data_IF_963165772851
#
_entry.id   IF_963165772851
#
_cell.length_a   1.000
_cell.length_b   1.000
_cell.length_c   1.000
_cell.angle_alpha   90.00
_cell.angle_beta   90.00
_cell.angle_gamma   90.00
#
_symmetry.space_group_name_H-M   'P 1'
#
loop_
_entity.id
_entity.type
_entity.pdbx_description
1 polymer ?
#
# COMPACT_ATOMS: atom_id res chain seq x y z
N UNK A 1 -0.38 32.53 8.25
CA UNK A 1 0.26 32.07 8.22
C UNK A 1 -0.12 31.06 6.78
N UNK A 2 1.06 30.59 5.65
CA UNK A 2 0.72 29.59 4.67
C UNK A 2 0.05 28.39 5.13
N UNK A 3 -0.94 27.90 4.32
CA UNK A 3 -1.98 26.71 4.56
C UNK A 3 -1.32 25.50 4.75
N UNK A 4 -1.34 24.70 5.65
CA UNK A 4 -0.21 23.43 5.91
C UNK A 4 -0.99 22.29 4.89
N UNK A 5 -2.55 22.48 4.33
CA UNK A 5 -3.33 22.06 3.54
C UNK A 5 -3.83 22.71 2.59
N UNK A 6 -4.53 21.94 1.10
CA UNK A 6 -4.75 23.20 0.41
C UNK A 6 -5.33 22.41 -0.14
N UNK A 7 -6.24 22.84 -1.48
CA UNK A 7 -6.85 22.78 -3.08
C UNK A 7 -6.16 23.35 -3.68
N UNK A 8 -5.94 22.40 -5.16
CA UNK A 8 -5.03 23.13 -6.05
C UNK A 8 -6.77 23.09 -7.59
N UNK A 9 -6.83 23.58 -8.42
CA UNK A 9 -7.64 23.56 -9.56
C UNK A 9 -6.69 24.21 -10.68
N UNK A 10 -6.93 23.63 -11.49
CA UNK A 10 -6.20 24.56 -13.24
C UNK A 10 -7.53 23.92 -14.06
N UNK A 11 -7.99 25.20 -14.63
CA UNK A 11 -8.82 24.87 -15.52
C UNK A 11 -8.08 24.49 -16.85
N UNK A 12 -9.32 23.55 -17.50
CA UNK A 12 -9.21 23.00 -19.24
C UNK A 12 -8.69 24.05 -20.79
N UNK A 13 -8.28 23.87 -21.08
CA UNK A 13 -7.43 24.80 -21.87
C UNK A 13 -6.23 25.29 -21.63
N UNK A 14 -5.44 25.41 -20.82
CA UNK A 14 -4.33 26.38 -20.41
C UNK A 14 -3.78 24.90 -20.71
N UNK A 15 -2.21 25.93 -21.45
CA UNK A 15 -1.37 25.43 -21.68
C UNK A 15 -0.27 24.46 -21.00
N UNK A 16 0.62 23.44 -21.27
CA UNK A 16 1.26 22.82 -19.87
C UNK A 16 2.33 23.64 -19.26
N UNK A 17 2.17 23.15 -18.09
CA UNK A 17 3.61 24.33 -17.54
C UNK A 17 3.53 24.01 -15.83
N UNK A 18 4.38 24.23 -14.97
CA UNK A 18 4.81 24.53 -13.74
C UNK A 18 3.72 24.98 -13.29
N UNK A 19 3.09 24.72 -12.26
CA UNK A 19 1.73 25.31 -11.54
C UNK A 19 2.59 25.11 -10.09
N UNK A 20 3.56 26.43 -9.47
CA UNK A 20 4.19 26.23 -8.23
C UNK A 20 2.77 25.88 -6.92
N UNK A 21 3.05 24.95 -6.15
CA UNK A 21 1.99 25.20 -5.01
C UNK A 21 3.30 25.73 -3.73
N UNK A 22 3.01 26.92 -3.35
CA UNK A 22 3.67 27.15 -2.22
C UNK A 22 3.69 26.51 -1.31
N UNK A 23 4.27 25.59 -0.81
CA UNK A 23 3.96 24.79 0.35
C UNK A 23 4.83 25.14 1.32
N UNK A 24 5.11 26.21 2.45
CA UNK A 24 5.85 26.44 3.18
C UNK A 24 5.97 25.31 4.32
N UNK A 25 6.70 24.58 4.02
CA UNK A 25 7.34 23.30 5.14
C UNK A 25 8.67 23.80 5.61
N UNK A 26 8.62 23.13 6.95
CA UNK A 26 10.00 23.07 7.46
C UNK A 26 10.54 21.51 6.67
N UNK A 27 11.74 21.86 6.71
CA UNK A 27 12.61 20.75 6.50
C UNK A 27 12.01 19.15 7.45
N UNK A 28 12.37 18.19 5.99
CA UNK A 28 11.90 17.03 6.70
C UNK A 28 10.05 16.65 6.55
N UNK A 29 9.30 17.19 6.50
CA UNK A 29 7.56 17.73 6.38
C UNK A 29 7.44 16.45 5.08
N UNK A 30 6.05 15.71 5.47
CA UNK A 30 5.44 14.67 4.46
C UNK A 30 4.45 15.19 4.25
N UNK A 31 3.90 15.46 2.86
CA UNK A 31 2.91 15.92 1.91
C UNK A 31 2.12 14.67 1.61
N UNK A 32 0.52 14.52 2.01
CA UNK A 32 -0.17 13.64 0.90
C UNK A 32 -0.55 14.73 -0.33
N UNK A 33 -0.12 14.33 -1.55
CA UNK A 33 -1.11 15.00 -2.51
C UNK A 33 -2.14 14.03 -3.19
N UNK A 34 -3.42 14.32 -2.97
CA UNK A 34 -4.33 13.38 -3.54
C UNK A 34 -4.84 13.95 -4.96
N UNK A 35 -4.84 13.41 -5.68
CA UNK A 35 -5.08 13.64 -7.33
C UNK A 35 -7.07 13.52 -7.00
N UNK A 36 -8.27 14.28 -7.20
CA UNK A 36 -9.06 14.50 -7.27
C UNK A 36 -9.75 14.65 -8.42
N UNK A 37 -8.63 14.92 -9.86
CA UNK A 37 -9.06 15.02 -11.03
C UNK A 37 -9.43 14.06 -11.63
N UNK A 38 -9.58 14.01 -13.12
CA UNK A 38 -9.97 13.06 -14.15
C UNK A 38 -8.59 12.82 -15.09
N UNK A 39 -7.36 13.45 -14.70
CA UNK A 39 -6.59 13.45 -15.32
C UNK A 39 -5.12 13.14 -14.49
N UNK A 40 -4.07 12.79 -15.08
CA UNK A 40 -2.51 12.41 -14.51
C UNK A 40 -1.79 13.85 -13.88
N UNK A 41 -1.06 13.92 -12.76
CA UNK A 41 -0.34 15.30 -12.91
C UNK A 41 1.10 14.82 -12.25
N UNK A 42 2.24 15.22 -12.52
CA UNK A 42 3.21 14.34 -11.73
C UNK A 42 3.83 15.52 -10.62
N UNK A 43 3.86 15.39 -9.77
CA UNK A 43 4.70 16.10 -8.20
C UNK A 43 6.01 16.08 -8.53
N UNK A 44 6.31 17.32 -8.39
CA UNK A 44 8.03 17.52 -8.19
C UNK A 44 8.14 18.14 -6.81
N UNK A 45 9.55 17.54 -6.49
CA UNK A 45 10.07 18.24 -4.87
C UNK A 45 11.28 17.47 -5.43
N UNK A 46 11.94 18.16 -4.02
CA UNK A 46 13.52 17.77 -3.27
C UNK A 46 13.39 17.31 -2.59
N UNK A 47 14.54 15.99 -2.26
CA UNK A 47 14.70 15.03 -1.54
C UNK A 47 16.32 15.40 -1.64
N UNK A 48 16.74 15.13 -0.27
CA UNK A 48 18.25 15.50 -0.28
C UNK A 48 19.13 16.58 -1.08
N UNK A 49 17.99 17.41 -1.24
CA UNK A 49 18.81 18.70 -2.45
C UNK A 49 18.53 18.39 -4.12
N UNK A 50 18.16 16.93 -4.10
CA UNK A 50 17.87 15.74 -5.46
C UNK A 50 16.30 15.93 -6.18
N UNK A 51 16.54 16.79 -7.46
CA UNK A 51 14.90 16.89 -8.16
C UNK A 51 14.06 15.17 -8.25
N UNK A 52 13.16 15.34 -7.30
CA UNK A 52 12.51 14.02 -7.80
C UNK A 52 10.93 14.38 -8.33
N UNK A 53 10.76 13.36 -8.85
CA UNK A 53 9.34 13.27 -9.61
C UNK A 53 8.49 12.14 -9.23
N UNK A 54 7.15 11.98 -9.46
CA UNK A 54 6.46 10.68 -9.23
C UNK A 54 4.69 11.41 -9.85
N UNK A 55 3.64 10.78 -10.71
CA UNK A 55 3.08 10.51 -11.66
C UNK A 55 1.57 10.47 -10.30
N UNK A 56 0.98 10.94 -10.43
CA UNK A 56 -0.20 11.27 -9.48
C UNK A 56 -1.39 10.73 -10.76
N UNK A 57 -1.86 9.40 -10.34
CA UNK A 57 -3.30 9.06 -11.38
C UNK A 57 -4.01 9.64 -10.66
N UNK A 58 -5.48 9.92 -11.27
CA UNK A 58 -6.74 10.22 -10.65
C UNK A 58 -6.94 9.02 -9.53
N UNK A 59 -7.88 9.90 -8.67
CA UNK A 59 -8.32 9.29 -7.47
C UNK A 59 -7.17 8.60 -6.80
N UNK A 60 -6.05 8.56 -6.99
CA UNK A 60 -4.78 8.57 -6.27
C UNK A 60 -4.16 9.13 -5.47
N UNK A 61 -3.58 8.75 -4.29
CA UNK A 61 -2.87 9.70 -3.59
C UNK A 61 -1.20 9.24 -3.60
N UNK A 62 -0.35 10.31 -3.09
CA UNK A 62 1.04 10.17 -3.14
C UNK A 62 1.30 10.75 -1.87
N UNK A 63 2.45 9.78 -0.83
CA UNK A 63 3.00 10.94 -0.30
C UNK A 63 4.59 11.29 -0.74
N UNK A 64 4.71 12.14 -0.20
CA UNK A 64 6.18 13.03 -0.59
C UNK A 64 6.47 13.45 0.60
N UNK A 65 8.01 13.42 0.92
CA UNK A 65 8.69 14.17 1.58
C UNK A 65 9.30 15.55 1.03
N UNK A 66 9.03 16.69 1.86
CA UNK A 66 9.66 18.12 1.21
C UNK A 66 11.00 18.36 1.94
N UNK A 67 11.59 18.86 0.88
CA UNK A 67 12.82 19.58 1.45
C UNK A 67 13.07 20.78 0.73
N UNK A 68 11.73 21.45 0.58
CA UNK A 68 11.74 22.48 -0.49
C UNK A 68 10.11 23.09 -1.46
N UNK A 69 10.21 23.35 -2.21
CA UNK A 69 9.16 23.76 -2.49
C UNK A 69 8.32 22.90 -3.43
N UNK A 70 6.99 22.69 -3.27
CA UNK A 70 6.10 21.52 -4.10
C UNK A 70 5.82 22.24 -5.36
N UNK A 71 5.95 21.72 -6.31
CA UNK A 71 5.66 21.85 -8.12
C UNK A 71 4.64 21.07 -8.31
N UNK A 72 3.34 21.16 -8.92
CA UNK A 72 2.60 20.15 -9.95
C UNK A 72 2.87 20.66 -11.37
N UNK A 73 2.92 19.80 -12.05
CA UNK A 73 3.00 19.44 -13.55
C UNK A 73 2.35 19.15 -14.11
N UNK A 74 2.34 18.88 -15.45
CA UNK A 74 1.93 17.91 -16.63
C UNK A 74 2.72 18.19 -17.71
N UNK A 75 2.54 16.79 -18.34
CA UNK A 75 3.12 17.51 -20.04
C UNK A 75 2.90 17.58 -20.88
N UNK A 76 1.48 18.10 -21.33
CA UNK A 76 1.27 18.82 -21.88
C UNK A 76 -0.18 19.82 -21.40
N UNK A 77 -1.02 20.02 -22.51
CA UNK A 77 -2.14 20.79 -22.18
C UNK A 77 -3.63 20.31 -21.85
N UNK A 78 -4.14 20.65 -20.67
CA UNK A 78 -5.36 20.26 -20.55
C UNK A 78 -6.44 19.91 -20.82
N UNK A 79 -6.75 18.74 -21.07
CA UNK A 79 -7.58 18.50 -22.77
C UNK A 79 -9.16 19.48 -22.33
N UNK A 80 -9.40 19.64 -23.13
CA UNK A 80 -10.86 20.38 -23.13
C UNK A 80 -11.93 19.08 -22.29
N UNK A 81 -13.17 19.66 -21.45
CA UNK A 81 -13.61 19.62 -20.41
C UNK A 81 -13.05 18.75 -19.20
N UNK A 82 -11.83 18.87 -19.37
CA UNK A 82 -10.69 17.78 -17.98
C UNK A 82 -10.79 19.04 -17.16
N UNK A 83 -10.17 18.50 -15.68
CA UNK A 83 -9.75 19.16 -14.80
C UNK A 83 -8.52 19.60 -13.93
N UNK A 84 -7.40 19.78 -14.13
CA UNK A 84 -6.46 19.11 -12.64
C UNK A 84 -7.20 19.81 -11.69
N UNK A 85 -7.04 18.77 -10.89
CA UNK A 85 -7.99 19.84 -9.19
C UNK A 85 -7.39 18.24 -8.23
N UNK A 86 -6.74 18.96 -6.92
CA UNK A 86 -6.26 17.70 -6.01
C UNK A 86 -6.21 18.57 -4.72
N UNK A 87 -5.71 17.64 -3.86
CA UNK A 87 -5.74 18.21 -1.83
C UNK A 87 -4.37 17.77 -1.93
N UNK A 88 -3.58 18.81 -1.00
CA UNK A 88 -2.71 18.35 -0.44
C UNK A 88 -2.78 18.78 0.88
N UNK A 89 -2.38 17.65 1.87
CA UNK A 89 -2.18 17.71 3.65
C UNK A 89 -1.10 17.53 3.55
N UNK A 90 -0.69 18.19 4.87
CA UNK A 90 0.65 18.12 6.02
C UNK A 90 -0.25 16.80 6.29
N UNK A 91 0.76 15.29 6.46
CA UNK A 91 0.70 14.03 7.20
C UNK A 91 1.19 14.16 8.73
N UNK A 92 2.35 15.16 8.48
CA UNK A 92 3.45 14.80 9.68
C UNK A 92 4.64 15.93 9.28
N UNK A 93 5.37 16.57 10.61
CA UNK A 93 6.56 16.44 10.88
C UNK A 93 7.60 14.99 11.08
N UNK A 94 7.02 14.47 12.01
CA UNK A 94 7.33 13.32 12.58
C UNK A 94 6.60 12.28 12.57
N UNK A 95 5.18 11.91 11.54
CA UNK A 95 4.70 11.05 11.68
C UNK A 95 4.74 10.08 10.17
N UNK A 96 5.03 8.72 10.32
CA UNK A 96 4.70 7.70 9.37
C UNK A 96 3.24 8.13 8.75
N UNK A 97 3.27 7.75 7.37
CA UNK A 97 2.38 8.45 6.23
C UNK A 97 1.01 7.28 7.08
N UNK A 98 -0.39 7.33 7.31
CA UNK A 98 -1.46 6.76 7.91
C UNK A 98 -1.80 5.62 7.22
N UNK A 99 -2.49 6.03 6.19
CA UNK A 99 -3.45 5.52 5.30
C UNK A 99 -3.84 6.06 3.92
N UNK A 100 -4.43 5.44 2.85
CA UNK A 100 -4.79 6.00 1.02
C UNK A 100 -5.29 4.95 0.68
N UNK A 101 -5.89 5.21 -0.20
CA UNK A 101 -6.63 4.83 -1.64
C UNK A 101 -6.31 4.97 -3.00
N UNK A 102 -6.06 3.82 -3.42
CA UNK A 102 -5.75 3.92 -4.93
C UNK A 102 -6.85 3.40 -5.76
N UNK A 103 -6.77 3.93 -7.20
CA UNK A 103 -7.80 3.62 -8.19
C UNK A 103 -7.23 3.58 -9.62
N UNK A 104 -6.31 2.93 -10.24
CA UNK A 104 -5.93 3.45 -11.37
C UNK A 104 -5.70 1.78 -12.55
N UNK A 105 -5.94 2.29 -13.81
CA UNK A 105 -5.56 1.62 -14.76
C UNK A 105 -3.82 0.97 -14.85
N UNK A 106 -3.32 -0.15 -14.76
CA UNK A 106 -1.98 -0.86 -14.66
C UNK A 106 -1.54 -1.94 -15.19
N UNK A 107 -0.77 -1.98 -15.87
CA UNK A 107 -0.06 -3.33 -16.24
C UNK A 107 1.18 -3.56 -15.52
N UNK A 108 1.54 -4.85 -16.48
CA UNK A 108 3.50 -5.48 -16.18
C UNK A 108 4.42 -4.51 -16.18
N UNK A 109 4.18 -3.26 -17.51
CA UNK A 109 5.13 -2.50 -17.72
C UNK A 109 4.89 -0.95 -17.77
N UNK A 110 3.62 -0.98 -16.71
CA UNK A 110 3.18 0.51 -16.08
C UNK A 110 3.03 0.08 -14.76
N UNK A 111 3.70 0.10 -13.44
CA UNK A 111 3.32 -0.22 -12.41
C UNK A 111 2.64 1.18 -11.67
N UNK A 112 1.63 1.09 -10.74
CA UNK A 112 1.81 1.98 -9.77
C UNK A 112 2.26 2.06 -8.42
N UNK A 113 3.13 3.49 -7.59
CA UNK A 113 3.28 3.49 -6.89
C UNK A 113 2.54 4.44 -6.18
N UNK A 114 2.19 3.44 -4.77
CA UNK A 114 1.52 3.75 -3.84
C UNK A 114 1.65 4.65 -2.92
N UNK A 115 3.22 4.05 -2.59
CA UNK A 115 3.76 4.92 -1.40
C UNK A 115 5.32 4.85 -1.47
N UNK A 116 5.58 6.34 -1.95
CA UNK A 116 7.30 6.45 -1.58
C UNK A 116 7.82 7.01 -0.46
N UNK A 117 8.76 6.21 0.07
CA UNK A 117 9.45 6.40 1.71
C UNK A 117 10.58 6.56 1.47
N UNK A 118 11.18 7.01 2.81
CA UNK A 118 11.69 6.89 3.26
C UNK A 118 13.09 5.40 3.51
N UNK A 119 13.95 6.03 3.50
CA UNK A 119 15.13 4.68 3.82
C UNK A 119 14.70 4.03 4.70
N UNK A 120 13.81 4.13 5.36
CA UNK A 120 13.71 3.38 6.60
C UNK A 120 12.71 1.87 6.62
N UNK A 121 12.44 0.89 7.20
CA UNK A 121 11.61 -0.14 6.98
C UNK A 121 10.10 0.41 7.50
N UNK A 122 8.83 0.11 7.07
CA UNK A 122 7.63 1.11 6.89
C UNK A 122 6.81 -0.83 7.03
N UNK A 123 5.56 -0.75 7.95
CA UNK A 123 4.68 -1.75 8.32
C UNK A 123 3.45 -1.45 7.22
N UNK A 124 3.11 -1.32 6.38
CA UNK A 124 1.52 -1.53 6.00
C UNK A 124 0.52 -2.88 5.66
N UNK A 125 -0.40 -2.25 6.23
CA UNK A 125 -1.64 -3.12 5.31
C UNK A 125 -2.25 -2.90 3.85
N UNK A 126 -2.05 -4.10 2.95
CA UNK A 126 -2.75 -3.31 1.92
C UNK A 126 -4.20 -4.32 1.45
N UNK A 127 -4.85 -3.48 1.16
CA UNK A 127 -6.46 -4.04 1.02
C UNK A 127 -6.66 -4.27 -0.26
N UNK A 128 -7.10 -5.17 -1.33
CA UNK A 128 -7.81 -5.36 -2.69
C UNK A 128 -9.52 -5.07 -1.93
N UNK A 129 -9.43 -3.55 -2.61
CA UNK A 129 -10.85 -3.49 -2.80
C UNK A 129 -12.06 -3.18 -4.07
N UNK A 130 -11.16 -3.78 -5.17
CA UNK A 130 -11.32 -3.82 -6.45
C UNK A 130 -11.66 -5.20 -6.71
N UNK A 131 -12.08 -5.70 -8.01
CA UNK A 131 -12.27 -6.86 -8.48
C UNK A 131 -11.42 -7.60 -9.28
N UNK A 132 -10.10 -7.02 -9.37
CA UNK A 132 -9.30 -7.39 -10.32
C UNK A 132 -8.16 -7.36 -9.35
N UNK A 133 -7.62 -8.87 -9.37
CA UNK A 133 -6.10 -8.82 -8.45
C UNK A 133 -4.61 -8.25 -9.24
N UNK A 134 -3.94 -8.17 -8.40
CA UNK A 134 -2.88 -7.34 -8.38
C UNK A 134 -1.52 -7.87 -7.60
N UNK A 135 -0.39 -7.53 -7.87
CA UNK A 135 0.89 -7.79 -7.35
C UNK A 135 1.54 -6.86 -6.30
N UNK A 136 1.58 -7.11 -5.22
CA UNK A 136 2.45 -6.32 -4.32
C UNK A 136 3.89 -5.99 -4.48
N UNK A 137 4.38 -5.28 -4.62
CA UNK A 137 6.13 -5.45 -5.63
C UNK A 137 6.79 -4.48 -4.67
N UNK A 138 8.08 -5.27 -4.13
CA UNK A 138 9.25 -4.53 -3.64
C UNK A 138 10.68 -3.88 -4.95
N UNK A 139 10.52 -2.55 -4.39
CA UNK A 139 11.31 -2.04 -5.06
C UNK A 139 12.48 -1.86 -4.82
N UNK A 140 13.61 -3.20 -4.38
CA UNK A 140 14.96 -3.05 -3.36
C UNK A 140 15.52 -3.62 -4.85
N UNK A 141 16.39 -2.60 -5.47
CA UNK A 141 17.03 -2.63 -6.53
C UNK A 141 16.77 -2.33 -7.67
N UNK A 142 17.36 -3.27 -8.68
CA UNK A 142 16.94 -2.94 -10.09
C UNK A 142 15.89 -3.91 -10.52
N UNK A 143 15.82 -4.73 -9.55
CA UNK A 143 15.13 -5.95 -10.01
C UNK A 143 13.80 -6.25 -9.17
N UNK A 144 12.87 -5.27 -9.35
CA UNK A 144 11.67 -5.38 -8.85
C UNK A 144 10.95 -7.11 -8.42
N UNK A 145 10.80 -7.38 -7.19
CA UNK A 145 10.08 -8.65 -6.35
C UNK A 145 8.38 -8.54 -6.12
N UNK A 146 7.58 -9.80 -7.07
CA UNK A 146 6.60 -9.96 -6.12
C UNK A 146 6.51 -10.49 -4.89
N UNK A 147 6.10 -9.83 -3.89
CA UNK A 147 5.88 -9.86 -2.59
C UNK A 147 4.58 -11.13 -2.54
N UNK A 148 3.51 -10.80 -3.28
CA UNK A 148 2.10 -11.44 -2.75
C UNK A 148 1.51 -11.10 -4.22
N UNK A 149 0.53 -12.10 -4.03
CA UNK A 149 -0.93 -11.53 -5.88
C UNK A 149 -2.02 -11.27 -4.42
N UNK A 150 -2.72 -10.05 -4.33
CA UNK A 150 -3.38 -10.02 -3.39
C UNK A 150 -4.65 -9.95 -4.42
N UNK A 151 -5.63 -11.36 -4.28
CA UNK A 151 -7.01 -11.11 -5.50
C UNK A 151 -8.45 -10.45 -4.32
N UNK A 152 -9.18 -9.92 -4.84
CA UNK A 152 -10.40 -9.24 -4.73
C UNK A 152 -10.49 -9.59 -3.15
N UNK A 153 -10.55 -9.00 -2.10
CA UNK A 153 -11.19 -8.96 -0.93
C UNK A 153 -9.88 -9.31 -0.01
N UNK A 154 -9.06 -9.59 -0.31
CA UNK A 154 -7.75 -10.03 0.40
C UNK A 154 -6.59 -8.69 1.19
N UNK A 155 -6.41 -9.12 2.40
CA UNK A 155 -5.56 -8.19 2.70
C UNK A 155 -4.40 -8.69 3.16
N UNK A 156 -3.13 -8.02 3.00
CA UNK A 156 -1.29 -8.28 3.44
C UNK A 156 -1.08 -7.17 3.92
N UNK A 157 -0.56 -7.51 5.48
CA UNK A 157 0.34 -6.92 5.98
C UNK A 157 1.94 -7.28 5.83
N UNK A 158 2.70 -6.29 5.35
CA UNK A 158 3.96 -6.31 4.95
C UNK A 158 5.03 -5.20 4.79
N UNK A 159 5.84 -5.87 6.00
CA UNK A 159 6.95 -4.75 5.38
C UNK A 159 7.95 -4.01 3.76
N UNK A 160 7.66 -2.84 4.26
CA UNK A 160 8.48 -2.77 2.99
C UNK A 160 9.71 -1.53 3.29
N UNK A 161 10.73 -1.69 2.78
CA UNK A 161 12.59 -1.04 2.69
C UNK A 161 12.08 0.57 2.26
N UNK A 162 11.21 0.89 1.18
CA UNK A 162 11.07 2.30 0.18
C UNK A 162 10.24 2.36 -0.08
N UNK A 163 9.11 1.58 -1.19
CA UNK A 163 8.47 2.17 -2.09
C UNK A 163 7.42 1.19 -1.88
N UNK A 164 5.79 0.82 -1.45
CA UNK A 164 5.06 0.32 -2.52
C UNK A 164 4.57 0.39 -3.63
N UNK A 165 4.86 -0.80 -4.67
CA UNK A 165 4.40 -0.45 -5.74
C UNK A 165 3.91 -1.40 -6.38
N UNK A 166 2.46 -1.37 -6.78
CA UNK A 166 1.39 -2.31 -7.20
C UNK A 166 1.72 -2.53 -8.73
N UNK A 167 1.41 -4.01 -9.14
CA UNK A 167 1.57 -4.07 -10.74
C UNK A 167 0.39 -5.38 -10.46
N UNK A 168 0.52 -5.60 -12.32
CA UNK A 168 -0.36 -6.75 -12.62
C UNK A 168 0.63 -7.55 -13.43
N UNK A 169 0.30 -9.10 -13.64
CA UNK A 169 1.10 -9.47 -14.46
C UNK A 169 0.75 -9.84 -15.42
N UNK A 170 -0.47 -8.90 -16.15
CA UNK A 170 -0.95 -9.13 -17.08
C UNK A 170 -0.33 -7.61 -18.52
N UNK A 171 -0.34 -7.74 -19.69
CA UNK A 171 0.31 -6.78 -20.48
C UNK A 171 -0.84 -5.92 -20.93
N UNK A 172 -2.01 -6.17 -20.49
CA UNK A 172 -3.36 -4.76 -20.89
C UNK A 172 -3.47 -4.11 -19.38
N UNK A 173 -3.91 -3.33 -19.57
CA UNK A 173 -4.75 -2.12 -18.68
C UNK A 173 -5.97 -2.70 -17.95
N UNK A 174 -5.34 -2.75 -16.68
CA UNK A 174 -6.48 -3.57 -15.40
C UNK A 174 -6.36 -2.65 -14.65
N UNK A 175 -7.67 -2.19 -14.49
CA UNK A 175 -8.27 -1.64 -13.37
C UNK A 175 -8.49 -2.16 -12.03
N UNK A 176 -7.25 -1.80 -10.92
CA UNK A 176 -7.31 -2.10 -9.76
C UNK A 176 -7.62 -0.98 -8.92
N UNK A 177 -7.74 -1.84 -8.11
CA UNK A 177 -8.64 -0.44 -6.52
C UNK A 177 -8.09 -1.26 -5.23
N UNK A 178 -7.25 -0.21 -4.49
CA UNK A 178 -7.15 -0.93 -2.83
C UNK A 178 -7.13 0.35 -2.11
N UNK A 179 -6.94 -0.06 -0.99
CA UNK A 179 -6.67 0.40 0.13
C UNK A 179 -5.44 0.12 0.96
N UNK A 180 -4.51 1.35 1.57
CA UNK A 180 -3.16 1.16 2.19
C UNK A 180 -3.16 1.90 3.71
N UNK A 181 -2.76 0.62 5.15
CA UNK A 181 -2.79 1.70 6.12
C UNK A 181 -0.98 1.44 6.40
N UNK A 182 -0.74 2.36 7.59
CA UNK A 182 0.80 1.75 8.16
C UNK A 182 0.37 1.30 9.49
N UNK A 183 0.96 0.12 10.10
CA UNK A 183 0.77 -0.39 11.01
C UNK A 183 1.22 -0.07 12.27
N UNK A 184 1.42 1.37 12.98
CA UNK A 184 1.66 1.90 14.00
C UNK A 184 1.87 1.11 15.29
N UNK A 185 2.22 1.59 16.27
CA UNK A 185 2.27 0.60 17.61
C UNK A 185 0.85 0.67 18.07
N UNK A 186 -0.26 1.34 18.08
CA UNK A 186 -1.57 1.19 18.12
C UNK A 186 -2.56 0.83 17.54
N UNK A 187 -1.72 0.56 16.25
CA UNK A 187 -3.14 -0.10 14.85
C UNK A 187 -3.59 -0.87 15.47
N UNK A 188 -5.02 -1.26 16.23
CA UNK A 188 -5.92 -2.46 16.24
C UNK A 188 -6.42 -2.35 15.05
N UNK A 189 -6.14 -2.37 13.54
CA UNK A 189 -7.37 -2.90 12.86
C UNK A 189 -6.77 -4.29 12.09
N UNK A 190 -7.98 -4.76 11.95
CA UNK A 190 -7.97 -5.92 11.61
C UNK A 190 -7.98 -6.22 9.48
N UNK A 191 -7.15 -7.07 9.25
CA UNK A 191 -7.59 -7.83 7.90
C UNK A 191 -7.87 -8.95 7.67
N UNK A 192 -7.93 -9.26 6.15
CA UNK A 192 -8.91 -10.54 5.97
C UNK A 192 -8.84 -11.13 4.98
N UNK A 193 -9.02 -12.83 5.17
CA UNK A 193 -8.91 -13.29 3.64
C UNK A 193 -10.39 -13.99 3.61
N UNK A 194 -10.51 -14.65 2.19
CA UNK A 194 -11.49 -15.33 1.66
C UNK A 194 -11.25 -16.41 0.30
N UNK A 195 -11.25 -17.67 0.32
CA UNK A 195 -10.63 -17.97 -0.55
C UNK A 195 -10.32 -19.36 -1.07
N UNK A 196 -9.97 -20.11 -1.43
CA UNK A 196 -9.67 -21.66 -1.86
C UNK A 196 -8.15 -21.72 -2.07
N UNK A 197 -7.46 -22.28 -0.99
CA UNK A 197 -6.15 -22.46 -0.78
C UNK A 197 -5.46 -23.44 0.08
N UNK A 198 -4.37 -24.45 -1.22
CA UNK A 198 -4.02 -25.34 -0.87
C UNK A 198 -2.65 -25.53 0.42
N UNK A 199 -2.44 -26.05 0.58
CA UNK A 199 -0.90 -26.58 0.94
C UNK A 199 0.21 -26.61 0.43
N UNK A 200 -0.17 -26.78 -1.32
CA UNK A 200 1.19 -26.68 -1.98
C UNK A 200 1.13 -25.25 -2.47
N UNK A 201 -0.15 -24.33 -2.01
CA UNK A 201 -0.07 -22.83 -2.80
C UNK A 201 -0.61 -22.06 -1.84
N UNK A 202 -0.43 -21.96 -0.54
CA UNK A 202 -0.78 -21.69 0.68
C UNK A 202 -1.27 -20.07 0.73
N UNK A 203 -2.05 -19.25 1.05
CA UNK A 203 -2.19 -18.10 0.87
C UNK A 203 -1.11 -17.22 2.19
N UNK A 204 -0.56 -16.20 1.68
CA UNK A 204 0.20 -15.41 2.97
C UNK A 204 -0.42 -14.60 3.14
N UNK A 205 -0.81 -14.22 4.45
CA UNK A 205 -1.44 -13.18 5.02
C UNK A 205 -0.58 -12.05 6.01
N UNK A 206 0.94 -12.23 6.39
CA UNK A 206 1.17 -11.51 7.26
C UNK A 206 2.99 -11.94 6.30
N UNK A 207 3.94 -10.95 5.55
CA UNK A 207 5.05 -10.92 5.34
C UNK A 207 6.11 -9.44 5.74
N UNK A 208 6.77 -10.27 6.34
CA UNK A 208 8.16 -9.00 7.08
C UNK A 208 9.47 -9.36 6.44
N UNK A 209 9.63 -10.41 5.20
CA UNK A 209 11.31 -10.56 4.93
C UNK A 209 11.79 -9.52 4.59
N UNK A 210 11.28 -8.49 4.09
CA UNK A 210 11.27 -6.97 3.42
C UNK A 210 11.94 -6.44 4.37
N UNK A 211 11.83 -6.66 5.19
CA UNK A 211 12.30 -5.19 6.00
C UNK A 211 12.97 -6.10 7.93
N UNK A 212 13.80 -4.78 8.55
CA UNK A 212 13.46 -5.16 9.56
C UNK A 212 12.90 -5.16 11.05
N UNK A 213 12.12 -5.99 10.93
CA UNK A 213 10.80 -5.66 10.99
C UNK A 213 10.95 -6.11 12.86
N UNK A 214 10.05 -5.65 13.93
CA UNK A 214 10.19 -5.83 15.22
C UNK A 214 9.41 -7.29 14.88
N UNK A 215 9.29 -8.16 15.86
CA UNK A 215 8.35 -9.42 16.16
C UNK A 215 7.20 -8.74 16.30
N UNK A 216 5.89 -9.38 15.93
CA UNK A 216 4.44 -8.77 16.11
C UNK A 216 3.51 -9.73 16.33
N UNK A 217 2.82 -9.61 17.02
CA UNK A 217 1.53 -10.43 17.31
C UNK A 217 0.30 -10.58 16.83
N UNK A 218 -0.55 -11.16 16.41
CA UNK A 218 -1.35 -11.42 15.54
C UNK A 218 -2.25 -12.36 16.14
N UNK A 219 -3.71 -12.08 16.06
CA UNK A 219 -4.73 -12.95 16.78
C UNK A 219 -5.52 -13.19 15.22
N UNK A 220 -5.43 -14.37 14.63
CA UNK A 220 -6.60 -14.77 13.81
C UNK A 220 -7.65 -15.78 13.91
N UNK A 221 -8.82 -15.50 13.75
CA UNK A 221 -9.70 -15.64 13.94
C UNK A 221 -10.53 -16.87 12.13
N UNK A 222 -10.73 -17.96 12.52
CA UNK A 222 -11.65 -18.58 11.38
C UNK A 222 -13.24 -17.95 11.37
N UNK A 223 -13.57 -17.13 10.41
CA UNK A 223 -14.91 -17.18 10.58
C UNK A 223 -15.34 -17.76 9.39
N UNK A 224 -14.89 -18.91 8.88
CA UNK A 224 -15.40 -19.71 7.41
C UNK A 224 -15.87 -20.71 8.42
N UNK A 225 -16.63 -22.05 7.44
CA UNK A 225 -17.25 -22.55 7.96
C UNK A 225 -16.07 -24.04 8.08
N UNK A 226 -14.95 -23.93 7.52
CA UNK A 226 -14.18 -24.97 7.17
C UNK A 226 -13.16 -24.72 8.35
N UNK A 227 -11.90 -25.92 8.77
CA UNK A 227 -11.04 -25.77 9.01
C UNK A 227 -9.73 -24.44 8.56
N UNK A 228 -9.07 -24.38 8.79
CA UNK A 228 -8.01 -23.63 8.74
C UNK A 228 -6.40 -24.02 9.18
N UNK A 229 -5.40 -24.11 8.24
CA UNK A 229 -4.37 -24.59 8.96
C UNK A 229 -3.48 -22.96 8.82
N UNK A 230 -2.97 -22.72 9.77
CA UNK A 230 -2.36 -21.57 10.05
C UNK A 230 -0.58 -22.25 10.14
N UNK A 231 0.15 -21.20 9.09
CA UNK A 231 1.19 -22.15 8.97
C UNK A 231 2.23 -20.81 9.32
N UNK A 232 2.75 -20.88 10.18
CA UNK A 232 4.22 -20.17 10.70
C UNK A 232 5.62 -20.57 9.70
N UNK A 233 6.06 -19.46 9.65
CA UNK A 233 7.63 -20.00 8.70
C UNK A 233 8.43 -20.80 9.22
N UNK A 234 8.60 -21.25 10.42
CA UNK A 234 9.21 -22.50 11.24
C UNK A 234 8.66 -23.88 11.10
N UNK A 235 7.65 -23.64 10.08
CA UNK A 235 6.87 -25.22 9.93
C UNK A 235 6.11 -25.82 10.81
N UNK A 236 5.93 -24.85 11.25
CA UNK A 236 4.89 -24.97 12.48
C UNK A 236 3.31 -25.10 12.21
N UNK A 237 2.23 -25.93 12.53
CA UNK A 237 0.99 -25.93 11.75
C UNK A 237 0.25 -25.87 12.69
N UNK A 238 -0.78 -24.86 12.60
CA UNK A 238 -1.85 -25.03 13.72
C UNK A 238 -3.28 -25.14 13.03
N UNK A 239 -4.08 -26.70 13.33
CA UNK A 239 -5.08 -26.71 13.11
C UNK A 239 -6.46 -25.57 13.63
N UNK A 240 -7.03 -24.44 12.99
CA UNK A 240 -7.81 -23.68 13.38
C UNK A 240 -9.27 -23.92 13.15
N UNK A 241 -10.47 -24.54 14.17
CA UNK A 241 -11.68 -24.90 13.72
C UNK A 241 -12.66 -23.55 13.22
N UNK A 242 -13.42 -23.64 12.53
CA UNK A 242 -14.53 -22.91 12.53
C UNK A 242 -14.71 -21.90 13.47
N UNK A 243 -15.27 -20.69 14.10
CA UNK A 243 -15.24 -19.54 15.21
C UNK A 243 -14.25 -19.69 16.12
N UNK A 244 -13.18 -20.03 15.71
CA UNK A 244 -12.12 -20.12 16.86
C UNK A 244 -10.91 -18.92 16.58
N UNK A 245 -10.40 -18.96 17.72
CA UNK A 245 -8.98 -18.29 17.36
C UNK A 245 -7.54 -18.82 17.94
N UNK A 246 -6.92 -18.05 17.22
CA UNK A 246 -5.62 -18.20 17.95
C UNK A 246 -4.46 -17.06 17.58
N UNK A 247 -3.70 -16.87 18.91
CA UNK A 247 -2.70 -15.75 18.98
C UNK A 247 -1.32 -16.42 18.26
N UNK A 248 -1.21 -15.55 17.44
CA UNK A 248 0.31 -16.34 16.50
C UNK A 248 1.34 -14.64 16.87
N UNK A 249 2.80 -15.32 17.13
CA UNK A 249 3.91 -14.16 16.90
C UNK A 249 4.81 -14.57 15.75
N UNK A 250 5.11 -13.06 14.75
CA UNK A 250 5.57 -13.43 13.73
C UNK A 250 6.42 -12.87 13.76
N UNK A 251 7.79 -13.86 14.25
CA UNK A 251 9.26 -13.45 14.94
C UNK A 251 10.37 -13.11 13.69
N UNK A 252 11.32 -12.30 13.64
CA UNK A 252 12.33 -12.13 13.39
C UNK A 252 13.49 -12.83 12.88
N UNK A 253 13.49 -13.59 14.19
CA UNK A 253 14.16 -15.11 14.02
C UNK A 253 13.88 -15.92 13.53
N UNK A 254 12.97 -16.51 12.73
CA UNK A 254 12.71 -17.64 12.23
C UNK A 254 11.09 -17.71 11.71
N UNK A 255 9.93 -16.88 12.27
CA UNK A 255 8.66 -16.48 11.64
C UNK A 255 8.35 -15.56 10.86
N UNK A 256 9.09 -14.82 10.19
CA UNK A 256 8.64 -13.69 8.88
C UNK A 256 7.52 -13.32 8.59
N UNK A 257 6.96 -14.66 8.06
CA UNK A 257 5.62 -14.84 7.39
C UNK A 257 4.22 -15.58 8.06
N UNK A 258 3.18 -15.50 7.66
CA UNK A 258 2.18 -16.24 8.24
C UNK A 258 1.56 -16.85 7.08
N UNK A 259 1.30 -17.36 6.81
CA UNK A 259 0.12 -18.10 6.04
C UNK A 259 -0.82 -19.21 6.50
N UNK A 260 -1.65 -19.11 5.36
CA UNK A 260 -3.00 -19.68 5.54
C UNK A 260 -3.64 -20.93 4.74
N UNK A 261 -3.67 -22.30 4.73
CA UNK A 261 -4.76 -22.96 3.89
C UNK A 261 -6.01 -23.99 4.28
N UNK A 262 -6.31 -24.29 3.42
CA UNK A 262 -7.37 -25.50 4.05
C UNK A 262 -7.01 -26.64 4.43
N UNK A 263 -7.60 -27.42 5.37
CA UNK A 263 -7.31 -28.75 5.91
C UNK A 263 -7.75 -29.95 4.90
N UNK A 264 -8.85 -29.54 4.68
CA UNK A 264 -9.68 -30.15 3.04
C UNK A 264 -8.90 -29.96 1.74
N UNK A 265 -8.90 -30.75 0.55
CA UNK A 265 -8.66 -30.23 -0.46
C UNK A 265 -9.85 -29.81 -1.18
N UNK A 266 -9.40 -28.30 -1.27
CA UNK A 266 -10.37 -27.67 -2.37
C UNK A 266 -11.42 -26.78 -1.62
N UNK A 267 -11.22 -26.85 -0.11
CA UNK A 267 -12.50 -26.34 0.47
C UNK A 267 -11.95 -24.85 0.65
N UNK A 268 -13.50 -23.77 0.61
CA UNK A 268 -12.92 -22.32 0.80
C UNK A 268 -12.81 -21.74 2.13
N UNK A 269 -11.97 -21.21 2.44
CA UNK A 269 -11.52 -20.43 3.86
C UNK A 269 -11.63 -19.18 4.12
N UNK A 270 -12.21 -18.77 5.40
CA UNK A 270 -12.81 -17.40 5.11
C UNK A 270 -11.99 -16.89 6.95
N UNK A 271 -11.14 -15.80 7.20
CA UNK A 271 -11.28 -15.61 7.93
C UNK A 271 -10.60 -13.90 8.43
N UNK A 272 -10.15 -13.64 9.37
CA UNK A 272 -10.29 -12.06 10.41
C UNK A 272 -8.56 -12.44 10.66
N UNK A 273 -7.39 -11.08 10.49
CA UNK A 273 -6.41 -11.66 11.27
C UNK A 273 -6.41 -10.26 12.32
N UNK A 274 -6.07 -10.39 13.47
CA UNK A 274 -5.85 -8.63 14.37
C UNK A 274 -4.18 -8.28 14.37
N UNK A 275 -3.80 -7.42 14.25
CA UNK A 275 -2.74 -7.09 15.08
C UNK A 275 -2.87 -6.65 16.80
N UNK A 276 -2.18 -7.20 17.38
CA UNK A 276 -2.23 -6.87 18.70
C UNK A 276 -1.03 -6.05 19.46
N UNK A 277 -0.25 -5.72 18.60
CA UNK A 277 1.09 -5.00 19.16
C UNK A 277 2.60 -5.69 18.36
N UNK A 278 3.54 -5.11 18.29
CA UNK A 278 4.70 -5.22 18.27
C UNK A 278 5.91 -4.96 19.70
N UNK A 279 6.58 -6.01 19.66
CA UNK A 279 7.78 -5.98 20.40
C UNK A 279 8.95 -4.99 20.40
#
# INVERSE_FOLDING_TARGET
>A
MPSRNGRFQRPSGTAGGEFPIVVAGKDADVYRVFNSGDIDFVVKYKKNNTPEEVTVQPRCAVDVTLEGDLKISFAGPIPANQQLEGIYDLVGSDREVRSGRFKAFINDTNPLEVVVGKSNDFYYRILNSGDNAFDVITKSGANPTTVATLAPTLSLDVTLQRTLTISTNSTDDILVEGIYETLGAESTRNGRFKGTWLKAVPLKIVDFSQGSAPSAFYRLFNSGENDIVVVLDTGVEHTLPPDQSIDVKADKSGSETIFVYSTAVAKPIEGIYQFLGSE
#
